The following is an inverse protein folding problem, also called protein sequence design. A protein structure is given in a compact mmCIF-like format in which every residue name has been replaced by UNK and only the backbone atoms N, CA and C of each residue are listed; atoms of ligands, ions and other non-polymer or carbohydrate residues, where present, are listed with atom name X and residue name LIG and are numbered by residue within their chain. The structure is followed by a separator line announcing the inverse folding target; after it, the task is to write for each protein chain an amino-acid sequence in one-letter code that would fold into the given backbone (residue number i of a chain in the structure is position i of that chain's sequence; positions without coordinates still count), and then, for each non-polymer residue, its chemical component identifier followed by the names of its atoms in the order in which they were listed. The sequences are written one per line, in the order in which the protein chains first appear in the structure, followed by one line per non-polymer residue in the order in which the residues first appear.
data_IF_782204953947
#
_entry.id   IF_782204953947
#
_cell.length_a   1.000
_cell.length_b   1.000
_cell.length_c   1.000
_cell.angle_alpha   90.00
_cell.angle_beta   90.00
_cell.angle_gamma   90.00
#
_symmetry.space_group_name_H-M   'P 1'
#
loop_
_entity.id
_entity.type
_entity.pdbx_description
1 polymer ?
#
# COMPACT_ATOMS: atom_id res chain seq x y z
N UNK A 1 22.02 8.43 -34.23
CA UNK A 1 21.76 7.44 -33.16
C UNK A 1 21.54 7.74 -31.53
N UNK A 2 20.88 8.31 -30.31
CA UNK A 2 21.00 8.91 -29.57
C UNK A 2 19.47 9.15 -29.24
N UNK A 3 18.83 8.24 -27.53
CA UNK A 3 17.32 9.06 -27.48
C UNK A 3 16.63 7.89 -27.32
N UNK A 4 17.53 6.67 -27.42
CA UNK A 4 15.93 5.37 -27.27
C UNK A 4 16.41 5.06 -25.90
N UNK A 5 17.89 5.03 -25.43
CA UNK A 5 17.84 4.31 -23.91
C UNK A 5 17.72 5.55 -22.70
N UNK A 6 17.89 6.89 -22.80
CA UNK A 6 17.47 7.77 -22.35
C UNK A 6 15.81 7.87 -21.86
N UNK A 7 15.15 7.47 -23.02
CA UNK A 7 13.45 7.69 -22.91
C UNK A 7 13.42 6.00 -22.13
N UNK A 8 13.41 5.21 -22.81
CA UNK A 8 13.65 3.69 -21.73
C UNK A 8 13.78 3.96 -20.07
N UNK A 9 14.84 4.91 -19.80
CA UNK A 9 14.98 4.86 -18.33
C UNK A 9 14.36 5.92 -17.33
N UNK A 10 13.78 7.00 -18.75
CA UNK A 10 12.59 7.90 -17.95
C UNK A 10 11.78 7.44 -18.08
N UNK A 11 10.80 6.45 -18.51
CA UNK A 11 10.00 5.56 -18.82
C UNK A 11 9.99 4.33 -17.64
N UNK A 12 11.20 3.22 -17.08
CA UNK A 12 11.02 2.95 -16.04
C UNK A 12 11.02 3.77 -14.92
N UNK A 13 11.73 4.75 -14.83
CA UNK A 13 11.70 5.70 -13.50
C UNK A 13 10.08 6.63 -13.59
N UNK A 14 8.93 5.95 -13.76
CA UNK A 14 7.53 6.30 -13.94
C UNK A 14 6.67 5.34 -13.21
N UNK A 15 7.71 3.75 -13.24
CA UNK A 15 6.35 2.66 -13.02
C UNK A 15 6.51 2.06 -11.54
N UNK A 16 5.38 2.59 -10.78
CA UNK A 16 5.24 2.06 -9.30
C UNK A 16 5.00 0.33 -9.36
N UNK A 17 5.89 0.00 -10.07
CA UNK A 17 6.42 -1.73 -10.24
C UNK A 17 7.62 -2.44 -9.54
N UNK A 18 8.08 -1.62 -8.86
CA UNK A 18 9.26 -1.42 -8.28
C UNK A 18 10.16 -2.22 -7.36
N UNK A 19 8.89 -2.92 -5.97
CA UNK A 19 9.00 -3.23 -4.93
C UNK A 19 8.44 -4.88 -5.43
N UNK A 20 9.34 -6.04 -5.67
CA UNK A 20 8.87 -7.32 -6.10
C UNK A 20 8.74 -7.82 -4.47
N UNK A 21 8.05 -8.87 -4.37
CA UNK A 21 7.76 -9.96 -3.19
C UNK A 21 9.21 -9.63 -2.72
N UNK A 22 9.68 -10.17 -3.25
CA UNK A 22 11.04 -10.62 -2.84
C UNK A 22 12.18 -9.92 -1.99
N UNK A 23 11.95 -8.45 -2.28
CA UNK A 23 12.24 -7.43 -2.18
C UNK A 23 11.82 -7.10 -0.60
N UNK A 24 10.62 -7.24 -0.89
CA UNK A 24 9.73 -6.71 0.62
C UNK A 24 10.21 -8.26 1.98
N UNK A 25 9.87 -9.49 1.22
CA UNK A 25 10.27 -11.04 1.50
C UNK A 25 11.90 -10.68 2.98
N UNK A 26 12.57 -10.02 1.56
CA UNK A 26 14.56 -10.28 2.44
C UNK A 26 14.44 -9.49 3.14
N UNK A 27 13.94 -8.15 2.90
CA UNK A 27 13.85 -6.86 3.79
C UNK A 27 12.99 -7.35 5.18
N UNK A 28 11.87 -7.48 5.42
CA UNK A 28 10.80 -7.39 6.43
C UNK A 28 11.55 -8.79 7.23
N UNK A 29 11.67 -10.16 6.57
CA UNK A 29 12.46 -11.20 7.21
C UNK A 29 13.67 -10.64 8.29
N UNK A 30 14.84 -9.98 7.50
CA UNK A 30 15.89 -9.82 8.80
C UNK A 30 15.27 -8.60 10.10
N UNK A 31 13.84 -8.42 9.93
CA UNK A 31 13.68 -7.63 11.29
C UNK A 31 12.96 -8.79 12.06
N UNK A 32 12.20 -9.57 11.55
CA UNK A 32 11.84 -10.99 11.86
C UNK A 32 12.51 -11.85 12.62
N UNK A 33 13.98 -12.00 12.17
CA UNK A 33 14.51 -12.78 12.34
C UNK A 33 15.68 -12.50 13.69
N UNK A 34 15.68 -10.59 13.80
CA UNK A 34 16.00 -10.01 15.07
C UNK A 34 15.12 -9.92 15.76
N UNK A 35 14.20 -9.82 15.57
CA UNK A 35 12.59 -9.83 16.68
C UNK A 35 11.80 -10.29 16.39
N UNK A 36 11.22 -11.67 16.38
CA UNK A 36 10.24 -12.49 16.25
C UNK A 36 8.80 -11.55 16.15
N UNK A 37 8.41 -10.92 17.38
CA UNK A 37 7.03 -10.19 18.02
C UNK A 37 7.37 -8.90 16.79
N UNK A 38 8.18 -8.57 16.16
CA UNK A 38 7.95 -6.77 15.88
C UNK A 38 6.96 -6.59 15.47
N UNK A 39 6.36 -7.20 14.45
CA UNK A 39 4.49 -7.32 14.49
C UNK A 39 3.48 -7.59 15.11
N UNK A 40 3.94 -8.25 15.87
CA UNK A 40 2.85 -9.18 16.70
C UNK A 40 1.98 -8.15 17.57
N UNK A 41 0.86 -8.53 17.49
CA UNK A 41 -0.27 -7.24 17.93
C UNK A 41 -0.61 -5.69 17.04
N UNK A 42 0.12 -5.27 16.66
CA UNK A 42 0.83 -3.82 15.20
C UNK A 42 -0.34 -4.05 14.45
N UNK A 43 -0.82 -2.48 14.32
CA UNK A 43 -1.65 -2.30 13.16
C UNK A 43 -0.63 -1.75 12.17
N UNK A 44 -0.68 -2.26 10.97
CA UNK A 44 0.26 -2.69 9.94
C UNK A 44 -0.46 -1.11 8.27
N UNK A 45 -0.22 -0.43 8.22
CA UNK A 45 -0.43 0.64 7.17
C UNK A 45 0.43 0.31 6.25
N UNK A 46 -0.07 0.04 5.09
CA UNK A 46 0.52 -0.17 3.72
C UNK A 46 -0.66 0.85 2.65
N UNK A 47 0.01 1.61 2.81
CA UNK A 47 -0.82 3.19 1.87
C UNK A 47 0.05 3.19 0.07
N UNK A 48 -1.08 2.57 -0.53
CA UNK A 48 -0.67 2.74 -1.85
C UNK A 48 -1.71 3.22 -2.66
N UNK A 49 -1.44 3.15 -4.03
CA UNK A 49 -1.85 3.32 -5.18
C UNK A 49 -3.10 2.96 -5.57
N UNK A 50 -3.02 1.13 -5.64
CA UNK A 50 -4.23 0.24 -5.83
C UNK A 50 -3.65 -1.37 -4.98
N UNK A 51 -4.25 -1.22 -3.88
CA UNK A 51 -4.18 -2.78 -3.29
C UNK A 51 -4.13 -3.70 -3.69
N UNK A 52 -4.84 -4.21 -4.87
CA UNK A 52 -4.90 -5.50 -5.55
C UNK A 52 -3.34 -5.71 -6.64
N UNK A 53 -2.63 -4.41 -6.64
CA UNK A 53 -1.78 -4.52 -7.02
C UNK A 53 -0.18 -4.44 -6.24
N UNK A 54 -0.51 -3.58 -5.01
CA UNK A 54 0.74 -3.72 -4.23
C UNK A 54 0.86 -5.00 -3.44
N UNK A 55 2.20 -5.17 -3.67
CA UNK A 55 3.01 -6.88 -3.00
C UNK A 55 3.20 -6.28 -1.64
N UNK A 56 2.93 -5.13 -1.61
CA UNK A 56 3.40 -4.91 0.52
C UNK A 56 1.74 -5.45 0.83
N UNK A 57 1.00 -4.87 0.08
CA UNK A 57 -0.72 -5.62 0.72
C UNK A 57 -0.54 -7.07 0.74
N UNK A 58 -0.15 -7.55 -0.31
CA UNK A 58 -0.55 -9.26 -0.73
C UNK A 58 0.29 -9.58 0.30
N UNK A 59 1.56 -9.24 0.95
CA UNK A 59 2.71 -9.96 1.56
C UNK A 59 2.02 -9.88 2.80
N UNK A 60 1.59 -8.62 3.53
CA UNK A 60 1.39 -8.86 4.75
C UNK A 60 0.10 -9.65 5.26
N UNK A 61 -0.80 -9.54 3.77
CA UNK A 61 -2.09 -10.07 4.34
C UNK A 61 -1.82 -11.71 4.47
N UNK A 62 -1.48 -12.23 3.35
CA UNK A 62 -0.65 -13.55 3.53
C UNK A 62 0.26 -13.53 5.05
N UNK A 63 0.53 -13.09 5.47
CA UNK A 63 1.53 -13.25 6.58
C UNK A 63 0.72 -12.68 7.61
N UNK A 64 -0.43 -11.88 7.89
CA UNK A 64 -1.09 -11.57 8.92
C UNK A 64 -1.37 -12.39 9.92
N UNK A 65 -2.21 -13.72 9.84
CA UNK A 65 -1.60 -14.83 10.82
C UNK A 65 -0.35 -15.11 11.32
N UNK A 66 0.50 -15.37 10.70
CA UNK A 66 1.82 -15.63 11.00
C UNK A 66 2.38 -14.73 11.96
N UNK A 67 2.39 -13.61 11.35
CA UNK A 67 2.69 -12.14 12.00
C UNK A 67 2.31 -11.98 13.24
N UNK A 68 0.99 -12.30 13.71
CA UNK A 68 0.19 -12.17 15.01
C UNK A 68 -0.55 -10.64 14.41
N UNK A 69 -0.56 -10.03 13.16
CA UNK A 69 -0.96 -8.54 13.36
C UNK A 69 -2.54 -8.10 13.80
N UNK A 70 -2.06 -6.81 14.46
CA UNK A 70 -4.05 -6.75 15.15
C UNK A 70 -4.90 -6.35 13.54
N UNK A 71 -4.35 -5.73 13.04
CA UNK A 71 -5.14 -4.83 11.79
C UNK A 71 -3.85 -4.68 11.02
N UNK A 72 -4.37 -4.88 9.48
CA UNK A 72 -4.04 -4.32 8.32
C UNK A 72 -4.73 -3.32 7.61
N UNK A 73 -4.36 -2.29 7.65
CA UNK A 73 -4.62 -1.00 6.38
C UNK A 73 -4.39 -0.88 4.94
N UNK A 74 -4.90 -0.75 4.05
CA UNK A 74 -4.24 0.00 2.47
C UNK A 74 -5.23 0.84 2.04
N UNK A 75 -4.85 1.21 1.39
CA UNK A 75 -5.67 2.78 0.52
C UNK A 75 -5.03 2.40 -0.50
N UNK A 76 -6.29 3.18 -1.63
CA UNK A 76 -6.24 3.34 -2.88
C UNK A 76 -5.88 4.78 -3.25
N UNK A 77 -5.14 5.23 -4.07
CA UNK A 77 -5.56 6.62 -4.84
C UNK A 77 -6.57 6.84 -6.08
N UNK A 78 -7.17 7.55 -6.40
CA UNK A 78 -8.28 8.00 -6.97
C UNK A 78 -7.49 8.49 -8.62
N UNK A 79 -6.32 8.95 -8.33
CA UNK A 79 -5.68 9.68 -9.76
C UNK A 79 -4.60 8.89 -10.22
N UNK A 80 -4.45 7.26 -9.73
CA UNK A 80 -3.54 6.58 -10.25
C UNK A 80 -3.54 5.60 -11.20
N UNK A 81 -3.28 5.66 -12.64
CA UNK A 81 -3.51 4.93 -14.09
C UNK A 81 -4.17 3.52 -13.80
N UNK A 82 -3.73 3.22 -12.49
CA UNK A 82 -3.89 2.07 -12.40
C UNK A 82 -5.20 1.31 -11.37
N UNK A 83 -5.72 2.41 -10.69
CA UNK A 83 -6.48 2.32 -10.04
C UNK A 83 -7.97 1.60 -10.66
N UNK A 84 -8.64 0.55 -9.51
CA UNK A 84 -9.98 0.31 -9.92
C UNK A 84 -10.36 -0.70 -11.22
N UNK A 85 -9.38 -1.27 -11.48
CA UNK A 85 -9.55 -2.01 -13.48
C UNK A 85 -9.96 -3.31 -12.24
N UNK A 86 -9.42 -3.77 -11.47
CA UNK A 86 -9.81 -5.23 -10.47
C UNK A 86 -11.38 -4.90 -10.55
N UNK A 87 -11.70 -3.80 -9.43
CA UNK A 87 -13.26 -3.52 -8.65
C UNK A 87 -14.61 -3.46 -10.14
N UNK A 88 -14.00 -2.87 -11.29
CA UNK A 88 -14.89 -2.57 -12.19
C UNK A 88 -15.29 -4.98 -12.69
N UNK A 89 -14.22 -5.25 -12.63
CA UNK A 89 -14.69 -6.67 -12.87
C UNK A 89 -15.64 -7.12 -11.22
N UNK A 90 -15.33 -6.90 -10.40
CA UNK A 90 -16.83 -7.27 -9.31
C UNK A 90 -18.14 -6.80 -9.32
N UNK A 91 -17.73 -5.33 -10.02
CA UNK A 91 -19.30 -4.93 -9.83
C UNK A 91 -20.13 -5.11 -10.92
N UNK A 92 -19.75 -5.65 -12.04
CA UNK A 92 -20.37 -6.10 -13.12
C UNK A 92 -21.12 -7.57 -13.70
N UNK A 93 -21.40 -8.05 -12.19
CA UNK A 93 -22.66 -8.91 -12.73
C UNK A 93 -23.84 -8.82 -12.89
N UNK A 94 -24.07 -7.63 -12.45
CA UNK A 94 -25.52 -7.07 -12.93
C UNK A 94 -25.50 -5.62 -14.03
N UNK A 95 -25.40 -5.93 -14.91
CA UNK A 95 -26.10 -5.62 -16.02
C UNK A 95 -25.38 -5.53 -17.25
N UNK A 96 -26.35 -6.23 -17.87
CA UNK A 96 -26.26 -6.04 -19.82
C UNK A 96 -25.72 -5.19 -20.21
N UNK A 97 -24.94 -4.46 -20.80
CA UNK A 97 -24.89 -3.17 -21.80
C UNK A 97 -23.35 -3.09 -22.39
N UNK A 98 -23.51 -3.23 -23.70
CA UNK A 98 -22.32 -3.21 -24.55
C UNK A 98 -22.13 -1.78 -25.01
N UNK A 99 -20.56 -1.58 -25.35
CA UNK A 99 -19.81 -0.26 -26.01
C UNK A 99 -19.08 0.15 -25.17
N UNK A 100 -17.61 0.35 -25.62
CA UNK A 100 -16.94 0.88 -26.80
C UNK A 100 -16.27 1.97 -26.11
N UNK A 101 -14.90 2.10 -26.48
CA UNK A 101 -14.00 3.17 -25.72
C UNK A 101 -14.35 4.32 -25.94
N UNK A 102 -14.61 5.08 -24.62
CA UNK A 102 -14.14 6.47 -24.27
C UNK A 102 -14.23 6.81 -23.39
N UNK A 103 -13.77 7.92 -22.58
CA UNK A 103 -13.75 8.33 -21.47
C UNK A 103 -13.45 7.71 -19.86
N UNK A 104 -12.14 8.52 -19.65
CA UNK A 104 -11.10 8.66 -18.44
C UNK A 104 -12.99 9.49 -17.50
N UNK A 105 -13.73 8.43 -16.65
CA UNK A 105 -14.62 8.91 -15.68
C UNK A 105 -14.19 8.74 -14.37
N UNK A 106 -13.90 9.40 -13.45
CA UNK A 106 -13.59 8.89 -11.58
C UNK A 106 -13.46 7.63 -11.59
N UNK A 107 -12.12 7.08 -11.10
CA UNK A 107 -11.87 5.75 -10.64
C UNK A 107 -11.95 6.59 -9.02
N UNK A 108 -12.71 5.71 -8.52
CA UNK A 108 -13.26 5.99 -6.91
C UNK A 108 -11.95 5.34 -5.84
N UNK A 109 -11.29 6.24 -4.97
CA UNK A 109 -10.38 5.85 -3.95
C UNK A 109 -11.50 4.88 -3.08
N UNK A 110 -10.77 3.86 -1.83
CA UNK A 110 -11.52 3.06 -1.51
C UNK A 110 -10.01 2.55 -0.07
N UNK A 111 -10.05 2.34 0.76
CA UNK A 111 -9.75 1.91 1.98
C UNK A 111 -9.73 0.37 2.47
N UNK A 112 -9.12 -0.63 2.74
CA UNK A 112 -9.27 -1.86 3.05
C UNK A 112 -8.81 -1.88 4.71
N UNK A 113 -9.71 -2.71 5.24
CA UNK A 113 -9.18 -2.76 6.93
C UNK A 113 -9.65 -4.40 7.24
N UNK A 114 -8.57 -4.69 7.03
CA UNK A 114 -8.58 -6.43 7.37
C UNK A 114 -7.67 -6.57 9.63
N UNK A 115 -9.35 -6.70 10.06
CA UNK A 115 -9.25 -7.04 11.24
C UNK A 115 -8.68 -8.71 11.89
N UNK A 116 -9.36 -9.44 11.19
CA UNK A 116 -8.99 -10.64 11.15
C UNK A 116 -9.47 -11.17 9.67
N UNK A 117 -8.88 -12.32 9.28
CA UNK A 117 -8.83 -13.21 8.13
C UNK A 117 -9.20 -14.42 8.69
N UNK A 118 -10.17 -14.99 8.77
CA UNK A 118 -10.90 -16.26 8.69
C UNK A 118 -10.12 -17.37 7.87
N UNK A 119 -9.60 -18.74 7.89
CA UNK A 119 -9.14 -19.31 7.01
C UNK A 119 -10.50 -20.26 6.29
N UNK A 120 -11.03 -19.42 5.26
CA UNK A 120 -12.54 -20.03 4.63
C UNK A 120 -12.18 -21.15 3.88
N UNK A 121 -11.26 -21.51 3.64
CA UNK A 121 -10.94 -22.82 2.51
C UNK A 121 -10.23 -23.83 2.84
N UNK A 122 -10.21 -23.35 4.22
CA UNK A 122 -9.38 -24.40 5.29
C UNK A 122 -8.05 -25.14 4.57
N UNK A 123 -7.39 -24.14 3.81
CA UNK A 123 -5.96 -24.80 3.48
C UNK A 123 -4.79 -24.35 4.55
N UNK A 124 -4.86 -23.76 5.43
CA UNK A 124 -3.77 -23.50 6.29
C UNK A 124 -3.40 -22.26 5.99
N UNK A 125 -3.69 -21.49 4.62
CA UNK A 125 -2.52 -20.36 4.34
C UNK A 125 -3.81 -19.26 4.06
N UNK A 126 -3.68 -17.99 4.46
CA UNK A 126 -4.23 -17.14 4.10
C UNK A 126 -3.62 -16.34 2.62
N UNK A 127 -4.58 -17.19 1.71
CA UNK A 127 -4.21 -16.64 0.40
C UNK A 127 -5.42 -15.40 -0.69
N UNK A 128 -4.17 -15.02 -1.34
CA UNK A 128 -4.78 -13.59 -2.04
C UNK A 128 -6.56 -13.90 -2.43
N UNK A 129 -6.78 -15.47 -2.36
CA UNK A 129 -8.27 -15.98 -3.03
C UNK A 129 -9.33 -15.42 -2.17
N UNK A 130 -9.01 -15.76 -0.64
CA UNK A 130 -9.57 -15.06 0.82
C UNK A 130 -9.49 -13.79 1.10
N UNK A 131 -9.04 -13.18 0.53
CA UNK A 131 -8.94 -11.61 1.21
C UNK A 131 -9.98 -11.13 -0.32
N UNK A 132 -9.59 -11.49 -1.35
CA UNK A 132 -10.55 -11.24 -2.26
C UNK A 132 -11.93 -11.64 -1.88
N UNK A 133 -12.63 -12.85 -1.19
CA UNK A 133 -13.57 -13.66 -0.67
C UNK A 133 -13.89 -12.52 0.56
N UNK A 134 -13.38 -12.50 1.03
CA UNK A 134 -13.33 -11.54 2.77
C UNK A 134 -14.20 -10.20 1.97
N UNK A 135 -13.28 -9.39 0.86
CA UNK A 135 -13.92 -7.95 0.48
C UNK A 135 -15.05 -8.13 -0.49
N UNK A 136 -15.46 -9.39 -0.87
CA UNK A 136 -17.15 -9.83 -1.67
C UNK A 136 -17.61 -9.83 -0.76
N UNK A 137 -17.67 -10.15 1.09
CA UNK A 137 -18.35 -10.84 1.53
C UNK A 137 -18.95 -10.18 2.83
N UNK A 138 -17.80 -8.84 3.21
CA UNK A 138 -17.68 -8.37 4.34
C UNK A 138 -17.90 -6.86 3.45
N UNK A 139 -19.27 -6.05 3.91
CA UNK A 139 -19.32 -4.97 3.64
C UNK A 139 -18.25 -3.80 4.54
N UNK A 140 -17.90 -4.07 5.44
CA UNK A 140 -17.57 -3.36 6.38
C UNK A 140 -15.73 -3.51 5.89
N UNK A 141 -15.16 -4.67 5.25
CA UNK A 141 -14.02 -4.79 5.01
C UNK A 141 -13.28 -3.63 4.19
N UNK A 142 -14.10 -2.85 3.41
CA UNK A 142 -14.19 -1.90 2.47
C UNK A 142 -14.91 -0.85 2.17
N UNK A 143 -14.16 0.37 2.42
CA UNK A 143 -15.15 1.89 2.24
C UNK A 143 -14.12 2.81 1.51
N UNK A 144 -14.93 3.67 0.32
CA UNK A 144 -14.47 4.56 -0.07
C UNK A 144 -14.24 5.72 0.71
N UNK A 145 -12.99 6.33 -0.07
CA UNK A 145 -12.17 6.90 0.16
C UNK A 145 -12.71 8.66 -0.06
N UNK A 146 -12.96 10.05 0.10
CA UNK A 146 -13.83 10.95 -0.14
C UNK A 146 -12.46 12.04 -0.86
N UNK A 147 -11.51 12.04 -0.04
CA UNK A 147 -10.41 13.48 0.60
C UNK A 147 -11.00 14.95 0.91
N UNK A 148 -10.62 15.43 0.73
CA UNK A 148 -10.79 16.77 1.11
C UNK A 148 -10.91 17.99 0.00
N UNK A 149 -10.94 19.20 0.97
CA UNK A 149 -11.22 20.40 -0.29
C UNK A 149 -9.75 20.66 -0.59
N UNK A 150 -8.72 20.21 -0.24
CA UNK A 150 -7.16 20.41 -0.39
C UNK A 150 -6.75 19.37 -1.26
N UNK A 151 -6.97 18.02 -0.66
CA UNK A 151 -6.25 16.88 -1.49
C UNK A 151 -7.08 15.67 -1.80
N UNK A 152 -6.68 15.61 -2.58
CA UNK A 152 -7.40 14.03 -3.63
C UNK A 152 -7.54 12.76 -2.98
N UNK A 153 -9.01 11.98 -3.36
CA UNK A 153 -9.49 11.01 -2.36
C UNK A 153 -8.22 10.19 -2.31
N UNK A 154 -7.33 9.24 -1.10
CA UNK A 154 -5.93 9.17 -1.07
C UNK A 154 -4.74 9.29 -1.18
N UNK A 155 -4.79 10.89 -1.28
CA UNK A 155 -3.31 11.28 -1.18
C UNK A 155 -3.23 10.82 0.55
N UNK A 156 -1.66 10.68 1.09
CA UNK A 156 -1.67 10.80 2.56
C UNK A 156 -1.40 12.16 3.31
N UNK A 157 -2.05 12.99 2.62
CA UNK A 157 -2.25 14.10 3.16
C UNK A 157 -3.78 14.51 3.38
N UNK A 158 -4.59 13.95 2.94
CA UNK A 158 -5.61 14.07 3.04
C UNK A 158 -6.40 13.53 4.78
N UNK A 159 -7.80 14.15 5.11
CA UNK A 159 -8.13 13.96 6.51
C UNK A 159 -8.01 12.44 6.78
N UNK A 160 -8.89 11.62 5.66
CA UNK A 160 -9.08 10.44 5.98
C UNK A 160 -7.97 9.59 6.19
N UNK A 161 -7.22 9.94 5.09
CA UNK A 161 -5.33 8.96 5.23
C UNK A 161 -4.65 9.00 6.50
N UNK A 162 -4.96 10.49 7.01
CA UNK A 162 -4.22 10.98 8.17
C UNK A 162 -4.75 10.02 9.10
N UNK A 163 -5.99 10.14 9.46
CA UNK A 163 -7.00 9.35 10.19
C UNK A 163 -6.20 7.66 10.68
N UNK A 164 -6.23 7.40 9.16
CA UNK A 164 -5.82 5.87 9.13
C UNK A 164 -4.66 5.56 9.56
N UNK A 165 -3.59 6.74 9.30
CA UNK A 165 -1.83 7.48 9.89
C UNK A 165 -1.96 6.75 11.02
N UNK A 166 -2.97 7.54 11.88
CA UNK A 166 -3.16 7.71 13.65
C UNK A 166 -3.32 5.87 14.40
N UNK A 167 -3.97 5.45 13.49
CA UNK A 167 -4.44 4.15 14.20
C UNK A 167 -2.81 2.93 13.74
N UNK A 168 -2.36 3.76 12.69
CA UNK A 168 -1.00 2.53 12.70
C UNK A 168 -0.10 2.51 13.82
N UNK A 169 0.45 1.16 13.98
CA UNK A 169 1.82 1.19 14.54
C UNK A 169 3.02 1.68 13.82
N UNK A 170 3.00 1.25 12.29
CA UNK A 170 3.81 0.73 11.53
C UNK A 170 3.37 1.07 10.47
N UNK A 171 4.06 1.36 9.51
CA UNK A 171 3.72 1.96 8.03
C UNK A 171 5.20 1.23 7.20
N UNK A 172 4.50 0.78 5.96
CA UNK A 172 4.80 -0.03 4.93
C UNK A 172 5.25 0.45 3.66
N UNK A 173 5.21 0.95 3.02
CA UNK A 173 5.50 1.16 1.65
C UNK A 173 6.55 1.68 0.60
N UNK A 174 6.24 2.20 -0.28
CA UNK A 174 7.39 2.63 -1.80
C UNK A 174 7.02 4.22 -1.92
N UNK A 175 6.84 5.08 -1.54
CA UNK A 175 6.32 6.19 -1.67
C UNK A 175 6.77 6.66 -2.87
N UNK A 176 6.20 7.43 -3.74
CA UNK A 176 7.00 8.40 -5.30
C UNK A 176 8.07 9.12 -4.66
N UNK A 177 9.21 9.55 -5.62
CA UNK A 177 10.49 10.09 -4.84
C UNK A 177 10.56 11.25 -5.28
N UNK A 178 9.32 12.14 -5.64
CA UNK A 178 8.47 13.38 -5.72
C UNK A 178 8.27 13.36 -3.82
N UNK A 179 7.46 12.80 -3.62
CA UNK A 179 7.00 12.88 -2.49
C UNK A 179 7.51 12.14 -1.52
N UNK A 180 8.66 11.63 -1.51
CA UNK A 180 8.97 10.95 -0.22
C UNK A 180 9.69 11.55 0.60
N UNK A 181 10.53 12.55 0.42
CA UNK A 181 10.45 13.67 1.79
C UNK A 181 10.08 14.15 2.70
N UNK A 182 8.68 14.54 1.93
CA UNK A 182 7.23 15.73 2.25
C UNK A 182 6.72 13.89 3.20
N UNK A 183 6.78 12.32 2.94
CA UNK A 183 6.04 11.62 3.91
C UNK A 183 6.52 10.95 4.78
N UNK A 184 7.88 10.98 4.42
CA UNK A 184 8.93 10.89 5.69
C UNK A 184 8.90 11.58 6.59
N UNK A 185 9.03 12.77 6.54
CA UNK A 185 8.65 13.78 7.57
C UNK A 185 7.42 13.93 8.13
N UNK A 186 6.14 13.22 7.37
CA UNK A 186 4.80 13.07 8.43
C UNK A 186 4.89 11.79 8.99
N UNK A 187 5.71 10.99 8.41
CA UNK A 187 5.61 9.28 9.41
C UNK A 187 6.57 9.98 10.81
N UNK A 188 7.49 10.49 10.75
CA UNK A 188 8.08 11.03 12.00
C UNK A 188 7.62 11.90 12.75
N UNK A 189 6.73 13.26 12.71
CA UNK A 189 6.10 13.73 12.65
C UNK A 189 4.71 13.00 14.09
N UNK A 190 4.35 12.00 13.37
CA UNK A 190 3.44 11.46 13.53
C UNK A 190 3.87 10.29 14.45
N UNK A 191 5.09 10.18 15.07
CA UNK A 191 5.89 9.43 15.78
C UNK A 191 6.08 7.78 15.28
N UNK A 192 5.56 7.52 13.52
CA UNK A 192 5.64 5.92 13.60
C UNK A 192 6.72 5.18 13.02
N UNK A 193 6.83 3.91 12.85
CA UNK A 193 8.02 3.26 12.67
C UNK A 193 7.29 3.19 11.73
N UNK A 194 8.81 2.70 10.62
CA UNK A 194 8.08 3.07 9.01
C UNK A 194 9.35 2.11 8.75
N UNK A 195 8.73 1.12 7.32
CA UNK A 195 9.83 0.38 6.52
C UNK A 195 9.43 0.84 5.18
N UNK A 196 10.08 1.94 4.58
CA UNK A 196 10.39 2.36 3.25
C UNK A 196 11.71 1.47 2.58
N UNK A 197 11.08 0.84 1.28
CA UNK A 197 12.27 -0.03 0.43
C UNK A 197 11.41 1.20 -0.26
N UNK A 198 13.06 1.53 -0.89
CA UNK A 198 13.55 3.27 -2.40
C UNK A 198 14.97 2.80 -2.37
N UNK A 199 15.29 3.17 -3.73
CA UNK A 199 16.23 3.36 -4.33
C UNK A 199 17.41 4.01 -3.21
N UNK A 200 18.82 2.89 -3.06
CA UNK A 200 19.69 3.16 -2.57
C UNK A 200 20.25 4.37 -2.07
N UNK A 201 19.41 5.61 -3.48
CA UNK A 201 20.01 7.05 -2.92
C UNK A 201 19.17 7.84 -2.41
N UNK A 202 18.08 7.27 -1.96
CA UNK A 202 17.62 7.88 -0.63
C UNK A 202 18.45 8.23 0.53
N UNK A 203 19.15 7.20 1.22
CA UNK A 203 20.38 7.42 1.99
C UNK A 203 21.09 8.99 2.15
N UNK A 204 21.02 9.07 1.12
CA UNK A 204 21.75 10.75 0.82
C UNK A 204 21.20 11.82 1.28
N UNK A 205 20.13 11.26 2.00
CA UNK A 205 18.80 12.72 2.16
C UNK A 205 19.35 13.28 3.38
N UNK A 206 19.09 14.94 3.33
CA UNK A 206 19.31 15.18 4.75
C UNK A 206 18.80 14.57 5.75
N UNK A 207 16.85 14.68 5.60
CA UNK A 207 16.49 14.11 6.18
C UNK A 207 15.77 12.78 6.59
N UNK A 208 16.83 11.94 5.73
CA UNK A 208 16.99 10.02 6.18
C UNK A 208 18.15 10.00 6.92
N UNK A 209 19.24 10.38 6.45
CA UNK A 209 20.41 9.98 6.91
C UNK A 209 20.98 10.42 8.36
N UNK A 210 20.33 11.48 9.06
CA UNK A 210 20.15 11.48 10.47
C UNK A 210 19.07 10.67 11.01
N UNK A 211 17.92 10.37 10.77
CA UNK A 211 17.32 9.34 11.38
C UNK A 211 17.99 7.68 11.27
N UNK A 212 18.81 7.58 9.93
CA UNK A 212 19.81 6.18 10.24
C UNK A 212 20.74 6.54 11.56
N UNK A 213 21.37 7.41 11.25
CA UNK A 213 22.29 7.78 12.49
C UNK A 213 22.22 7.86 13.70
N UNK A 214 20.43 8.15 14.25
CA UNK A 214 20.38 7.89 15.27
C UNK A 214 19.22 7.14 15.65
N UNK A 215 19.55 5.67 14.33
CA UNK A 215 18.33 4.76 14.53
C UNK A 215 17.07 5.05 14.65
N UNK A 216 16.20 5.78 14.47
CA UNK A 216 14.97 6.46 14.22
C UNK A 216 14.20 6.32 13.41
N UNK A 217 14.58 5.19 12.53
CA UNK A 217 13.70 4.79 11.69
C UNK A 217 12.80 3.15 12.12
#
# INVERSE_FOLDING_TARGET
MANKNLTNAKRVKNDEFYTQNQDIQKEVEKYVEYNPNVFRGKVVYCNCDDPFESNFFKYFANKFKSYGLKKLITTSYAGSPITGTQLQIFSNEETNKKKGLSGRKNKKAYKIEINEVSDLNKDGITNLDDIKWLLKHEKNASSLLHGDNKYAAGDFRSKECIELLEQADIVVTNPPFSLFREYIKQLVDFGKKFLIIGNMNAITYKEVFPLIKENKR
#
